data_IF_871655764809
#
_entry.id   IF_871655764809
#
_cell.length_a   1.000
_cell.length_b   1.000
_cell.length_c   1.000
_cell.angle_alpha   90.00
_cell.angle_beta   90.00
_cell.angle_gamma   90.00
#
_symmetry.space_group_name_H-M   'P 1'
#
loop_
_entity.id
_entity.type
_entity.pdbx_description
1 polymer ?
#
# COMPACT_ATOMS: atom_id res chain seq x y z
N UNK A 1 8.82 -4.27 9.06
CA UNK A 1 9.19 -3.70 7.17
C UNK A 1 8.46 -5.14 6.80
N UNK A 2 8.36 -5.39 5.52
CA UNK A 2 7.38 -5.98 4.73
C UNK A 2 8.51 -7.00 4.10
N UNK A 3 9.35 -6.30 3.65
CA UNK A 3 10.35 -7.04 2.96
C UNK A 3 11.36 -7.35 3.52
N UNK A 4 11.48 -8.31 4.28
CA UNK A 4 12.44 -9.23 5.32
C UNK A 4 12.71 -10.27 4.60
N UNK A 5 14.02 -10.26 3.56
CA UNK A 5 14.53 -11.26 2.78
C UNK A 5 15.34 -12.21 3.24
N UNK A 6 15.08 -12.65 5.03
CA UNK A 6 15.89 -13.79 5.38
C UNK A 6 15.99 -15.30 4.88
N UNK A 7 16.89 -15.97 4.65
CA UNK A 7 17.12 -17.14 4.47
C UNK A 7 16.26 -17.76 3.74
N UNK A 8 15.55 -17.27 2.18
CA UNK A 8 15.21 -18.09 1.48
C UNK A 8 13.62 -17.86 1.60
N UNK A 9 12.92 -17.43 2.69
CA UNK A 9 11.13 -17.20 3.24
C UNK A 9 11.46 -16.17 3.54
N UNK A 10 9.98 -15.84 2.89
CA UNK A 10 9.30 -14.55 3.35
C UNK A 10 8.42 -14.42 4.39
N UNK A 11 9.34 -14.45 5.32
CA UNK A 11 9.21 -14.15 6.89
C UNK A 11 7.85 -13.32 7.71
N UNK A 12 7.59 -12.34 6.77
CA UNK A 12 7.21 -11.22 7.51
C UNK A 12 5.94 -10.66 6.88
N UNK A 13 4.98 -10.73 6.32
CA UNK A 13 4.27 -9.99 5.61
C UNK A 13 2.71 -10.37 6.69
N UNK A 14 2.90 -11.53 7.71
CA UNK A 14 2.17 -11.81 8.72
C UNK A 14 2.39 -10.54 9.41
N UNK A 15 0.91 -9.53 10.06
CA UNK A 15 0.34 -8.62 10.34
C UNK A 15 0.89 -7.45 9.84
N UNK A 16 1.60 -7.27 8.30
CA UNK A 16 1.71 -5.81 7.60
C UNK A 16 0.58 -4.69 7.72
N UNK A 17 -0.30 -5.65 7.20
CA UNK A 17 -1.84 -4.89 7.24
C UNK A 17 -2.34 -4.28 8.75
N UNK A 18 -1.99 -5.52 9.42
CA UNK A 18 -2.67 -5.63 10.54
C UNK A 18 -1.83 -3.94 11.58
N UNK A 19 -0.35 -4.30 11.68
CA UNK A 19 0.24 -2.60 11.91
C UNK A 19 -0.13 -1.67 11.36
N UNK A 20 -0.49 -1.86 10.35
CA UNK A 20 -0.74 -0.54 9.51
C UNK A 20 -2.61 0.10 9.92
N UNK A 21 -3.21 -1.53 10.46
CA UNK A 21 -4.51 -1.21 10.40
C UNK A 21 -4.60 -0.34 12.32
N UNK A 22 -3.46 -0.91 12.61
CA UNK A 22 -4.02 -0.38 13.93
C UNK A 22 -3.71 0.95 14.30
N UNK A 23 -3.00 1.60 13.51
CA UNK A 23 -2.25 2.89 13.75
C UNK A 23 -3.27 3.77 12.87
N UNK A 24 -3.94 3.16 11.30
CA UNK A 24 -5.30 3.91 10.76
C UNK A 24 -6.64 3.99 11.72
N UNK A 25 -6.67 2.88 12.67
CA UNK A 25 -7.79 2.96 13.66
C UNK A 25 -8.01 3.84 14.54
N UNK A 26 -6.69 3.84 15.34
CA UNK A 26 -6.61 5.10 16.10
C UNK A 26 -6.67 6.93 15.71
N UNK A 27 -5.74 6.75 14.24
CA UNK A 27 -5.75 7.81 13.66
C UNK A 27 -6.92 8.19 13.25
N UNK A 28 -7.94 7.50 13.24
CA UNK A 28 -9.72 7.45 12.62
C UNK A 28 -9.93 8.20 13.94
N UNK A 29 -10.07 7.72 15.34
CA UNK A 29 -11.01 7.37 16.29
C UNK A 29 -10.75 8.47 17.00
N UNK A 30 -9.49 9.49 16.55
CA UNK A 30 -8.63 10.17 17.06
C UNK A 30 -9.07 11.59 15.71
N UNK A 31 -9.52 11.53 14.44
CA UNK A 31 -9.64 12.13 13.66
C UNK A 31 -8.13 13.03 13.30
N UNK A 32 -6.97 11.98 13.05
CA UNK A 32 -5.99 12.57 12.78
C UNK A 32 -5.40 12.29 11.73
N UNK A 33 -4.31 12.58 11.06
CA UNK A 33 -3.85 12.26 9.48
C UNK A 33 -2.65 11.21 10.27
N UNK A 34 -1.90 10.12 9.53
CA UNK A 34 -0.65 9.81 10.14
C UNK A 34 -0.26 9.38 8.50
N UNK A 35 0.90 9.30 9.34
CA UNK A 35 2.33 8.89 8.14
C UNK A 35 3.25 7.64 8.35
N UNK A 36 3.20 6.95 7.29
CA UNK A 36 4.37 5.83 7.75
C UNK A 36 5.25 5.66 6.96
N UNK A 37 6.55 5.06 7.36
CA UNK A 37 7.98 4.62 6.44
C UNK A 37 7.58 3.30 5.91
N UNK A 38 8.27 4.00 4.49
CA UNK A 38 8.04 2.48 3.83
C UNK A 38 9.80 2.26 3.84
N UNK A 39 9.65 1.05 3.29
CA UNK A 39 11.56 0.16 3.15
C UNK A 39 11.83 0.72 1.60
N UNK A 40 12.95 0.91 1.88
CA UNK A 40 13.72 1.85 1.25
C UNK A 40 15.45 1.32 1.11
N UNK A 41 15.60 0.55 2.18
CA UNK A 41 17.00 -0.30 2.26
C UNK A 41 17.16 -1.74 1.75
N UNK A 42 18.09 -2.35 1.68
CA UNK A 42 18.49 -3.30 1.60
C UNK A 42 18.76 -3.80 3.51
N UNK A 43 17.71 -4.99 4.14
CA UNK A 43 17.50 -5.25 5.32
C UNK A 43 19.06 -5.77 5.73
N UNK A 44 19.48 -6.70 4.93
CA UNK A 44 20.38 -7.69 5.04
C UNK A 44 21.29 -7.31 4.21
N UNK A 45 23.07 -7.68 4.61
CA UNK A 45 23.92 -7.34 4.00
C UNK A 45 23.91 -8.03 2.09
N UNK A 46 24.44 -7.89 1.21
CA UNK A 46 24.09 -8.70 -0.27
C UNK A 46 22.96 -8.66 -0.63
N UNK A 47 22.00 -8.03 0.46
CA UNK A 47 20.29 -8.01 -0.56
C UNK A 47 19.98 -6.78 -0.98
N UNK A 48 19.27 -7.12 -2.11
CA UNK A 48 18.66 -5.81 -2.90
C UNK A 48 17.81 -5.02 -1.70
N UNK A 49 18.08 -3.94 -2.40
CA UNK A 49 16.88 -2.84 -2.40
C UNK A 49 15.95 -3.05 -2.95
N UNK A 50 14.47 -3.00 -2.41
CA UNK A 50 13.32 -2.92 -2.69
C UNK A 50 12.73 -2.04 -4.43
N UNK A 51 12.25 -3.50 -5.33
CA UNK A 51 11.97 -3.09 -6.93
C UNK A 51 10.85 -1.86 -6.74
N UNK A 52 10.40 -1.48 -8.22
CA UNK A 52 9.59 -0.65 -8.29
C UNK A 52 8.09 -1.12 -7.96
N UNK A 53 7.65 -2.17 -8.06
CA UNK A 53 6.81 -3.20 -7.74
C UNK A 53 6.50 -2.96 -6.22
N UNK A 54 7.30 -3.55 -5.76
CA UNK A 54 7.51 -3.54 -4.16
C UNK A 54 7.64 -2.33 -3.24
N UNK A 55 7.92 -0.93 -4.09
CA UNK A 55 7.41 0.13 -3.47
C UNK A 55 6.11 0.77 -3.98
N UNK A 56 5.45 0.07 -5.18
CA UNK A 56 3.84 0.30 -5.05
C UNK A 56 3.64 -0.18 -4.35
N UNK A 57 3.74 -1.44 -4.33
CA UNK A 57 2.99 -2.44 -3.46
C UNK A 57 2.86 -1.30 -1.78
N UNK A 58 3.71 -1.33 -0.98
CA UNK A 58 3.84 -0.68 0.00
C UNK A 58 3.15 0.62 0.44
N UNK A 59 3.77 1.21 -0.86
CA UNK A 59 2.82 2.83 -1.21
C UNK A 59 0.96 2.33 -0.77
N UNK A 60 0.92 1.75 -1.71
CA UNK A 60 -0.77 1.73 -2.44
C UNK A 60 -1.26 0.89 -1.10
N UNK A 61 -0.45 -0.07 -0.34
CA UNK A 61 -0.86 -0.64 0.90
C UNK A 61 -1.44 0.42 1.75
N UNK A 62 -0.40 1.22 2.18
CA UNK A 62 -0.11 2.28 3.37
C UNK A 62 -1.34 3.02 3.06
N UNK A 63 -1.40 3.61 2.30
CA UNK A 63 -2.48 4.22 1.09
C UNK A 63 -3.92 4.05 0.90
N UNK A 64 -4.21 2.77 0.92
CA UNK A 64 -5.50 2.14 1.58
C UNK A 64 -6.61 2.07 2.89
N UNK A 65 -5.47 1.89 3.92
CA UNK A 65 -5.52 2.65 4.92
C UNK A 65 -5.93 3.92 5.83
N UNK A 66 -5.41 4.64 4.58
CA UNK A 66 -5.79 5.89 5.06
C UNK A 66 -4.64 7.16 5.05
N UNK A 67 -3.38 6.91 4.97
CA UNK A 67 -2.06 7.41 5.12
C UNK A 67 -2.27 8.25 4.33
N UNK A 68 -1.57 9.46 5.18
CA UNK A 68 -1.33 11.01 4.02
C UNK A 68 0.36 11.01 4.05
N UNK A 69 0.95 10.69 4.53
CA UNK A 69 2.51 11.05 3.50
C UNK A 69 3.17 9.40 3.99
N UNK A 70 4.04 9.40 3.42
CA UNK A 70 4.95 8.25 3.11
C UNK A 70 6.33 8.97 3.01
N UNK A 71 7.11 8.11 4.50
CA UNK A 71 8.66 8.44 4.56
C UNK A 71 9.53 7.58 4.15
N UNK A 72 10.48 7.97 3.52
CA UNK A 72 11.40 6.62 2.82
C UNK A 72 12.69 6.35 3.81
N UNK A 73 12.21 5.18 4.48
CA UNK A 73 13.34 4.60 5.70
C UNK A 73 14.59 3.60 4.79
N UNK A 74 15.73 3.92 4.59
CA UNK A 74 16.16 5.31 5.00
C UNK A 74 16.23 6.10 3.60
N UNK A 75 16.57 7.57 3.09
CA UNK A 75 17.20 7.63 2.48
C UNK A 75 18.24 7.79 1.81
N UNK A 76 19.44 7.90 2.44
CA UNK A 76 20.88 7.47 1.98
C UNK A 76 20.82 6.01 2.42
N UNK A 77 21.99 5.22 1.93
CA UNK A 77 22.67 4.05 3.16
C UNK A 77 23.69 4.38 3.91
N UNK A 78 23.44 3.28 4.67
CA UNK A 78 24.19 3.75 6.46
C UNK A 78 25.83 2.91 5.93
N UNK A 79 25.68 1.85 5.16
CA UNK A 79 27.23 1.32 4.70
C UNK A 79 26.94 0.76 3.22
N UNK A 80 28.53 0.90 2.63
CA UNK A 80 28.44 0.04 1.56
C UNK A 80 27.13 -1.31 1.26
N UNK A 81 27.16 -2.33 2.37
CA UNK A 81 26.28 -3.41 2.28
C UNK A 81 24.74 -3.03 2.84
N UNK A 82 24.60 -1.97 3.00
CA UNK A 82 23.31 -1.52 3.32
C UNK A 82 23.24 -0.54 1.97
N UNK A 83 22.71 -0.52 0.82
CA UNK A 83 22.69 0.40 0.47
C UNK A 83 21.17 0.90 0.35
N UNK A 84 20.62 2.43 0.18
CA UNK A 84 19.28 2.60 0.05
C UNK A 84 18.88 3.17 -1.18
N UNK A 85 18.33 4.44 -1.35
CA UNK A 85 17.79 5.25 -2.31
C UNK A 85 19.05 6.08 -2.81
N UNK A 86 20.29 6.53 -2.03
CA UNK A 86 20.89 6.43 -2.62
C UNK A 86 22.13 5.58 -1.50
N UNK A 87 23.43 5.70 -1.91
CA UNK A 87 24.89 4.89 -1.12
C UNK A 87 24.79 6.48 -0.67
N UNK A 88 26.31 5.40 0.41
CA UNK A 88 27.04 6.75 1.49
C UNK A 88 27.38 8.14 0.65
N UNK A 89 28.18 7.57 -0.47
CA UNK A 89 28.50 9.00 -0.91
C UNK A 89 27.70 9.83 -1.97
N UNK A 90 26.42 9.38 -1.60
CA UNK A 90 25.10 10.22 -2.23
C UNK A 90 24.85 10.01 -3.05
N UNK A 91 25.47 8.68 -4.39
CA UNK A 91 25.10 8.36 -6.04
C UNK A 91 23.54 7.81 -5.27
N UNK A 92 22.77 7.92 -6.98
CA UNK A 92 21.20 7.57 -7.01
C UNK A 92 21.51 6.04 -6.75
N UNK A 93 21.00 5.10 -6.57
CA UNK A 93 20.74 3.60 -6.82
C UNK A 93 19.48 3.57 -7.47
N UNK A 94 18.83 2.49 -8.19
CA UNK A 94 18.59 2.16 -9.03
C UNK A 94 17.05 2.21 -8.11
N UNK A 95 17.03 1.98 -6.69
CA UNK A 95 16.04 2.19 -6.20
C UNK A 95 15.35 3.56 -5.89
N UNK A 96 16.38 4.64 -6.43
CA UNK A 96 15.80 6.02 -6.04
C UNK A 96 14.85 6.51 -7.51
N UNK A 97 15.42 6.01 -8.52
CA UNK A 97 14.60 5.74 -10.05
C UNK A 97 12.81 5.16 -9.76
N UNK A 98 13.25 3.70 -9.06
CA UNK A 98 12.04 3.39 -9.12
C UNK A 98 10.65 3.70 -8.15
N UNK A 99 11.25 4.35 -6.82
CA UNK A 99 10.79 4.75 -6.39
C UNK A 99 10.30 6.28 -6.65
N UNK A 100 10.85 7.31 -7.17
CA UNK A 100 11.20 7.99 -8.24
C UNK A 100 9.63 8.21 -8.51
N UNK A 101 9.50 6.94 -10.06
CA UNK A 101 8.57 6.44 -10.52
C UNK A 101 7.31 6.48 -9.65
N UNK A 102 7.39 5.64 -8.71
CA UNK A 102 6.16 5.56 -7.53
C UNK A 102 5.37 6.56 -7.17
N UNK A 103 6.34 7.68 -6.82
CA UNK A 103 5.73 8.56 -6.21
C UNK A 103 5.68 9.92 -6.68
N UNK A 104 5.48 10.12 -8.51
CA UNK A 104 5.16 10.54 -9.40
C UNK A 104 3.57 9.90 -10.01
N UNK A 105 3.39 8.60 -9.92
CA UNK A 105 2.13 7.93 -9.93
C UNK A 105 1.12 8.65 -8.95
N UNK A 106 1.60 8.70 -7.35
CA UNK A 106 1.13 8.92 -5.88
C UNK A 106 0.88 9.98 -6.01
N UNK A 107 1.80 11.53 -6.86
CA UNK A 107 1.35 12.65 -6.59
C UNK A 107 0.40 13.12 -8.16
N UNK A 108 -0.10 12.08 -8.57
CA UNK A 108 -1.22 12.85 -9.81
C UNK A 108 -2.76 12.37 -9.02
N UNK A 109 -2.58 11.63 -8.03
CA UNK A 109 -3.79 11.33 -7.37
C UNK A 109 -3.65 11.97 -6.08
N UNK A 110 -3.12 12.51 -5.96
CA UNK A 110 -2.77 13.60 -4.32
C UNK A 110 -3.65 13.97 -4.02
N UNK A 111 -4.06 14.92 -4.67
CA UNK A 111 -5.64 15.43 -4.47
C UNK A 111 -6.86 14.83 -4.12
N UNK A 112 -6.81 13.95 -4.59
CA UNK A 112 -7.89 12.88 -3.91
C UNK A 112 -7.78 12.29 -2.32
N UNK A 113 -6.27 11.93 -2.42
CA UNK A 113 -6.25 11.39 -1.00
C UNK A 113 -6.37 12.17 0.10
N UNK A 114 -6.05 13.71 -0.24
CA UNK A 114 -6.06 14.97 0.43
C UNK A 114 -7.54 15.34 1.02
N UNK A 115 -8.57 15.21 -0.13
CA UNK A 115 -10.14 15.60 -0.17
C UNK A 115 -11.02 14.19 0.57
N UNK A 116 -10.71 12.73 0.63
CA UNK A 116 -11.44 12.34 1.44
C UNK A 116 -10.83 11.76 2.51
N UNK A 117 -11.72 11.22 3.42
CA UNK A 117 -11.06 10.49 4.75
C UNK A 117 -11.22 8.98 4.72
N UNK A 118 -10.53 8.34 5.55
CA UNK A 118 -10.62 7.13 5.39
C UNK A 118 -11.86 6.56 6.08
N UNK A 119 -12.58 5.58 5.64
CA UNK A 119 -13.83 5.03 6.51
C UNK A 119 -12.78 3.53 6.86
N UNK A 120 -11.64 2.69 6.63
CA UNK A 120 -11.23 1.53 6.80
C UNK A 120 -10.62 1.27 5.41
N UNK A 121 -10.44 -0.39 5.39
CA UNK A 121 -10.33 -1.38 4.51
C UNK A 121 -10.91 -2.41 4.73
N UNK A 122 -11.01 -2.93 3.66
CA UNK A 122 -11.71 -4.85 3.35
C UNK A 122 -10.35 -5.70 2.57
N UNK A 123 -10.81 -7.02 3.46
CA UNK A 123 -10.10 -7.92 2.70
C UNK A 123 -10.98 -9.14 1.42
N UNK A 124 -10.27 -8.96 0.75
CA UNK A 124 -11.18 -9.79 -0.98
C UNK A 124 -10.41 -10.92 -0.49
N UNK A 125 -11.16 -12.18 -0.44
CA UNK A 125 -10.54 -13.40 -0.88
C UNK A 125 -9.20 -13.56 -0.20
N UNK A 126 -9.19 -13.24 1.29
CA UNK A 126 -8.65 -13.51 2.02
C UNK A 126 -8.96 -14.96 2.45
N UNK A 127 -7.89 -16.07 2.46
CA UNK A 127 -7.35 -16.87 2.62
C UNK A 127 -6.32 -17.71 3.93
N UNK A 128 -5.89 -18.57 3.95
CA UNK A 128 -5.02 -18.98 4.99
C UNK A 128 -3.55 -19.12 4.61
N UNK A 129 -3.67 -18.98 2.94
CA UNK A 129 -2.60 -18.61 2.59
C UNK A 129 -2.07 -17.18 2.31
N UNK A 130 -2.67 -16.30 2.34
CA UNK A 130 -2.41 -14.93 2.68
C UNK A 130 -2.79 -14.10 3.66
N UNK A 131 -1.97 -14.41 5.11
CA UNK A 131 -1.81 -14.21 5.98
C UNK A 131 -1.64 -12.58 6.30
N UNK A 132 -0.71 -12.21 5.58
CA UNK A 132 -0.26 -10.70 5.27
C UNK A 132 -1.83 -9.81 5.28
N UNK A 133 -2.54 -10.32 4.59
CA UNK A 133 -4.56 -9.86 4.39
C UNK A 133 -4.71 -9.47 5.55
N UNK A 134 -4.68 -10.26 6.58
CA UNK A 134 -5.53 -10.69 7.73
C UNK A 134 -5.25 -9.18 8.56
N UNK A 135 -6.09 -8.90 9.25
CA UNK A 135 -6.34 -7.53 10.19
C UNK A 135 -7.43 -7.04 10.63
N UNK A 136 -7.59 -6.39 11.67
CA UNK A 136 -8.40 -6.56 13.05
C UNK A 136 -9.74 -5.51 12.16
N UNK A 137 -11.19 -6.21 12.69
CA UNK A 137 -12.39 -5.60 12.19
C UNK A 137 -12.36 -5.04 10.79
N UNK A 138 -12.01 -5.76 9.81
CA UNK A 138 -12.36 -5.09 8.18
C UNK A 138 -13.59 -4.54 7.90
N UNK A 139 -13.78 -3.54 6.94
CA UNK A 139 -15.24 -3.57 6.64
C UNK A 139 -15.63 -4.68 5.76
N UNK A 140 -16.79 -5.43 5.71
CA UNK A 140 -18.00 -6.50 5.78
C UNK A 140 -18.58 -5.74 4.33
N UNK A 141 -18.62 -4.26 4.27
CA UNK A 141 -19.40 -3.69 2.72
C UNK A 141 -18.57 -2.35 2.52
N UNK A 142 -19.57 -2.15 1.76
CA UNK A 142 -19.01 -0.11 1.12
C UNK A 142 -19.88 -0.31 0.41
N UNK A 143 -20.99 1.34 0.69
CA UNK A 143 -21.82 1.37 0.05
C UNK A 143 -21.97 1.79 -1.35
N UNK A 144 -20.42 1.75 -1.62
CA UNK A 144 -20.79 1.87 -3.51
C UNK A 144 -20.37 1.02 -4.05
N UNK A 145 -19.79 -0.56 -3.60
CA UNK A 145 -19.27 -1.86 -3.93
C UNK A 145 -20.66 -2.23 -3.72
N UNK A 146 -21.20 -2.63 -4.74
CA UNK A 146 -22.45 -3.57 -4.46
C UNK A 146 -21.76 -5.48 -4.50
N UNK A 147 -20.91 -5.99 -5.17
CA UNK A 147 -20.58 -7.19 -6.02
C UNK A 147 -18.67 -7.14 -6.28
N UNK A 148 -17.79 -7.86 -6.20
CA UNK A 148 -16.67 -8.21 -6.60
C UNK A 148 -16.16 -9.14 -6.73
N UNK A 149 -15.90 -9.29 -7.93
CA UNK A 149 -15.39 -10.76 -8.41
C UNK A 149 -13.55 -10.64 -9.03
N UNK A 150 -13.12 -10.81 -8.21
CA UNK A 150 -11.64 -11.68 -8.41
C UNK A 150 -10.85 -12.70 -7.80
N UNK A 151 -10.34 -13.78 -8.53
CA UNK A 151 -9.81 -14.79 -8.33
C UNK A 151 -8.95 -14.56 -7.43
N UNK A 152 -8.12 -13.20 -7.21
CA UNK A 152 -7.15 -12.96 -6.20
C UNK A 152 -7.13 -11.85 -4.92
N UNK A 153 -6.24 -12.36 -4.05
CA UNK A 153 -6.75 -11.75 -2.64
C UNK A 153 -6.43 -10.01 -3.46
N UNK A 154 -7.39 -9.52 -2.87
CA UNK A 154 -7.16 -7.94 -2.60
C UNK A 154 -7.57 -6.88 -1.39
N UNK A 155 -6.67 -5.92 -1.22
CA UNK A 155 -7.06 -5.01 -0.15
C UNK A 155 -7.42 -3.84 -0.69
N UNK A 156 -8.86 -3.73 -0.04
CA UNK A 156 -9.70 -2.14 -0.69
C UNK A 156 -9.73 -1.50 0.13
N UNK A 157 -9.28 -0.32 0.40
CA UNK A 157 -9.09 0.91 1.03
C UNK A 157 -11.18 1.23 0.44
N UNK A 158 -11.40 2.11 1.54
CA UNK A 158 -12.87 2.45 1.35
C UNK A 158 -12.56 3.95 2.19
N UNK A 159 -13.10 5.15 1.35
CA UNK A 159 -13.41 7.01 1.52
C UNK A 159 -14.49 7.40 1.37
N UNK A 160 -15.18 8.38 2.21
CA UNK A 160 -16.21 9.14 1.88
C UNK A 160 -15.38 10.67 1.61
N UNK A 161 -15.42 11.20 1.03
CA UNK A 161 -15.20 13.06 0.80
C UNK A 161 -15.49 13.34 2.31
N UNK A 162 -14.74 14.69 2.74
CA UNK A 162 -14.43 15.41 3.60
C UNK A 162 -16.03 16.28 3.55
N UNK A 163 -16.14 16.57 2.08
CA UNK A 163 -17.56 17.46 1.34
C UNK A 163 -18.14 16.73 0.63
N UNK A 164 -19.19 16.70 0.94
CA UNK A 164 -20.29 16.28 -0.23
C UNK A 164 -20.50 14.73 0.41
N UNK A 165 -21.64 13.46 -0.63
CA UNK A 165 -21.62 12.57 -0.50
C UNK A 165 -20.86 11.55 -1.48
N UNK A 166 -19.38 12.24 -2.42
CA UNK A 166 -18.65 11.24 -2.63
C UNK A 166 -18.35 10.31 -2.19
N UNK A 167 -17.78 9.12 -2.62
CA UNK A 167 -16.95 8.04 -1.85
C UNK A 167 -16.17 7.67 -2.88
N UNK A 168 -14.93 7.16 -2.53
CA UNK A 168 -14.09 6.39 -3.22
C UNK A 168 -13.09 5.43 -2.70
N UNK A 169 -12.60 4.47 -3.52
CA UNK A 169 -11.47 3.31 -3.18
C UNK A 169 -10.74 3.13 -3.80
N UNK A 170 -9.56 2.12 -3.30
CA UNK A 170 -8.59 1.58 -3.90
C UNK A 170 -8.43 0.34 -3.74
N UNK A 171 -7.55 -0.58 -4.77
CA UNK A 171 -7.77 -1.68 -5.14
C UNK A 171 -5.91 -1.78 -5.05
N UNK A 172 -5.78 -3.09 -4.25
CA UNK A 172 -4.17 -3.45 -4.23
C UNK A 172 -4.35 -4.60 -4.60
N UNK A 173 -3.72 -5.37 -5.48
CA UNK A 173 -3.23 -6.75 -5.60
C UNK A 173 -2.40 -7.11 -4.45
N UNK A 174 -3.05 -8.29 -3.47
CA UNK A 174 -2.28 -8.52 -2.79
C UNK A 174 -1.38 -10.43 -2.83
N UNK A 175 -1.91 -10.51 -4.15
CA UNK A 175 -1.01 -11.59 -4.79
C UNK A 175 0.53 -12.02 -4.70
N UNK A 176 1.15 -12.86 -4.54
CA UNK A 176 2.86 -12.63 -4.43
C UNK A 176 3.62 -11.54 -5.32
N UNK A 177 4.66 -11.00 -4.87
CA UNK A 177 5.24 -9.90 -5.41
C UNK A 177 6.04 -10.14 -6.27
N UNK A 178 6.63 -11.45 -6.35
CA UNK A 178 7.38 -11.98 -7.30
C UNK A 178 6.44 -12.33 -8.71
N UNK A 179 5.43 -12.56 -8.86
CA UNK A 179 4.81 -12.86 -9.75
C UNK A 179 4.48 -11.50 -10.24
N UNK A 180 4.93 -11.02 -11.67
CA UNK A 180 4.12 -10.07 -12.58
C UNK A 180 2.93 -10.11 -12.35
N UNK A 181 2.17 -10.10 -12.02
CA UNK A 181 0.11 -11.29 -12.01
C UNK A 181 -0.46 -10.09 -12.49
N UNK A 182 -0.88 -9.82 -13.47
CA UNK A 182 -2.25 -9.32 -13.83
C UNK A 182 -2.87 -9.37 -13.78
N UNK A 183 -4.01 -9.29 -12.64
CA UNK A 183 -5.30 -9.58 -11.94
C UNK A 183 -6.64 -9.05 -12.79
N UNK A 184 -7.55 -9.73 -12.95
CA UNK A 184 -9.06 -8.74 -13.62
C UNK A 184 -10.12 -8.95 -12.14
N UNK A 185 -10.55 -7.80 -12.09
CA UNK A 185 -10.99 -7.48 -11.41
C UNK A 185 -12.48 -6.68 -11.79
N UNK A 186 -13.43 -7.18 -11.58
CA UNK A 186 -15.05 -6.93 -11.94
C UNK A 186 -15.71 -6.16 -10.54
N UNK A 187 -16.06 -5.46 -10.97
CA UNK A 187 -16.77 -4.62 -10.24
C UNK A 187 -18.25 -4.65 -10.59
N UNK A 188 -19.72 -4.51 -9.45
CA UNK A 188 -20.87 -3.75 -9.68
C UNK A 188 -20.46 -2.59 -8.70
N UNK A 189 -21.47 -1.77 -9.06
CA UNK A 189 -20.69 -0.66 -8.28
C UNK A 189 -22.23 -0.03 -8.08
N UNK A 190 -22.63 0.91 -7.25
CA UNK A 190 -23.73 1.42 -7.11
C UNK A 190 -24.09 3.08 -7.52
N UNK A 191 -24.62 3.26 -8.03
CA UNK A 191 -24.53 4.76 -8.35
C UNK A 191 -24.53 5.37 -10.18
N UNK A 192 -24.32 6.24 -10.65
CA UNK A 192 -24.66 6.47 -12.07
C UNK A 192 -23.56 7.27 -12.77
N UNK A 193 -22.27 7.90 -12.17
CA UNK A 193 -21.09 8.30 -12.22
C UNK A 193 -19.61 7.75 -11.94
N UNK A 194 -19.03 6.73 -12.40
CA UNK A 194 -18.02 6.25 -12.28
C UNK A 194 -16.62 6.89 -12.71
N UNK A 195 -15.46 8.01 -11.99
CA UNK A 195 -14.24 8.32 -12.45
C UNK A 195 -13.09 7.30 -12.11
N UNK A 196 -12.88 7.13 -12.96
CA UNK A 196 -11.13 6.05 -12.72
C UNK A 196 -10.16 6.92 -13.03
N UNK A 197 -9.15 7.05 -12.06
CA UNK A 197 -7.68 7.80 -12.16
C UNK A 197 -6.95 6.38 -13.09
N UNK A 198 -6.83 7.35 -14.72
CA UNK A 198 -5.50 6.76 -15.19
C UNK A 198 -4.44 6.03 -14.66
N UNK A 199 -4.39 4.91 -15.05
CA UNK A 199 -2.93 4.53 -14.98
C UNK A 199 -1.21 5.27 -14.88
#
# INVERSE_FOLDING_TARGET
>A
YPLNWGKGKRTTYNEYCESINVIATSAREHSKDFWCCIQTFAWVPSKRTPTEAEFRWQSYCMLSFGCKGLLCWTYAGSTPEFPSLTTVAGERTNAWYDAATVFKEIRKISDAFVRYRSLGAMAHNCTDDTPYLKFSNPLRTFPTIQRIQCPDPLLIGCFAAKTGSATAFTLVNMSELEAIKTTRVRLKLFGSKVVAWPR
#
